data_IF_997057387958
#
_entry.id   IF_997057387958
#
_cell.length_a   1.000
_cell.length_b   1.000
_cell.length_c   1.000
_cell.angle_alpha   90.00
_cell.angle_beta   90.00
_cell.angle_gamma   90.00
#
_symmetry.space_group_name_H-M   'P 1'
#
loop_
_entity.id
_entity.type
_entity.pdbx_description
1 polymer ?
#
# COMPACT_ATOMS: atom_id res chain seq x y z
N UNK A 1 27.32 29.66 17.23
CA UNK A 1 27.72 28.15 16.69
C UNK A 1 27.39 26.89 16.96
N UNK A 2 26.09 26.28 17.81
CA UNK A 2 25.86 25.33 18.97
C UNK A 2 26.52 23.96 18.15
N UNK A 3 27.56 23.31 19.35
CA UNK A 3 27.76 22.47 19.06
C UNK A 3 27.19 21.22 18.62
N UNK A 4 27.05 20.63 17.15
CA UNK A 4 26.72 19.82 16.52
C UNK A 4 26.80 18.33 16.83
N UNK A 5 27.99 18.26 17.30
CA UNK A 5 28.74 16.82 17.75
C UNK A 5 28.01 15.97 18.78
N UNK A 6 27.44 16.24 19.46
CA UNK A 6 26.91 15.61 20.28
C UNK A 6 25.59 14.81 19.85
N UNK A 7 25.16 15.56 18.88
CA UNK A 7 23.59 15.03 17.80
C UNK A 7 23.96 14.20 16.58
N UNK A 8 25.59 14.02 16.04
CA UNK A 8 26.25 13.36 15.33
C UNK A 8 26.64 12.03 16.22
N UNK A 9 27.16 12.57 17.25
CA UNK A 9 27.25 10.80 17.79
C UNK A 9 26.80 10.05 18.26
N UNK A 10 25.49 10.60 19.25
CA UNK A 10 24.19 9.94 18.89
C UNK A 10 23.69 9.57 17.72
N UNK A 11 23.60 9.55 16.61
CA UNK A 11 23.50 9.06 16.05
C UNK A 11 23.76 8.02 15.15
N UNK A 12 25.15 8.04 15.15
CA UNK A 12 26.37 7.47 15.20
C UNK A 12 26.46 5.91 16.04
N UNK A 13 26.11 6.60 16.98
CA UNK A 13 26.10 5.36 18.38
C UNK A 13 25.03 4.52 18.27
N UNK A 14 23.95 4.94 17.43
CA UNK A 14 22.65 4.29 17.40
C UNK A 14 22.50 3.34 16.17
N UNK A 15 22.93 3.74 15.03
CA UNK A 15 23.80 3.39 13.71
C UNK A 15 24.61 2.10 14.07
N UNK A 16 25.57 1.90 14.59
CA UNK A 16 26.53 1.12 14.87
C UNK A 16 25.94 0.33 15.92
N UNK A 17 24.85 0.51 16.66
CA UNK A 17 24.33 -0.41 17.80
C UNK A 17 23.55 -1.33 17.35
N UNK A 18 22.61 -0.93 16.50
CA UNK A 18 21.72 -1.30 15.47
C UNK A 18 21.80 -2.55 14.01
N UNK A 19 23.21 -1.65 13.58
CA UNK A 19 23.90 -1.99 12.67
C UNK A 19 25.47 -3.36 12.94
N UNK A 20 25.70 -3.33 14.24
CA UNK A 20 26.03 -4.54 14.72
C UNK A 20 25.36 -5.94 15.11
N UNK A 21 24.06 -5.41 15.78
CA UNK A 21 23.10 -6.53 16.27
C UNK A 21 22.39 -7.27 14.54
N UNK A 22 22.84 -6.55 13.34
CA UNK A 22 21.95 -7.02 12.60
C UNK A 22 23.24 -7.66 11.82
N UNK A 23 24.58 -7.06 12.13
CA UNK A 23 25.97 -8.03 11.13
C UNK A 23 25.84 -9.45 12.41
N UNK A 24 25.85 -9.36 13.65
CA UNK A 24 26.15 -10.72 14.27
C UNK A 24 25.00 -11.53 14.20
N UNK A 25 23.87 -10.74 14.35
CA UNK A 25 23.29 -12.14 13.22
C UNK A 25 22.77 -12.66 12.16
N UNK A 26 23.67 -11.58 11.02
CA UNK A 26 23.20 -12.32 10.08
C UNK A 26 24.55 -13.56 10.05
N UNK A 27 25.74 -13.05 10.98
CA UNK A 27 27.24 -13.86 10.78
C UNK A 27 27.15 -15.02 11.45
N UNK A 28 26.40 -15.24 12.66
CA UNK A 28 25.45 -16.46 13.79
C UNK A 28 24.83 -17.49 12.49
N UNK A 29 23.78 -16.99 11.60
CA UNK A 29 23.26 -17.42 10.53
C UNK A 29 24.35 -17.66 9.68
N UNK A 30 25.53 -17.58 9.11
CA UNK A 30 26.35 -18.22 8.10
C UNK A 30 26.88 -19.03 8.67
N UNK A 31 27.38 -19.26 10.23
CA UNK A 31 28.37 -19.92 10.93
C UNK A 31 26.77 -21.15 10.63
N UNK A 32 25.74 -20.85 11.32
CA UNK A 32 25.05 -21.67 11.36
C UNK A 32 24.80 -22.82 9.92
N UNK A 33 24.13 -22.01 9.30
CA UNK A 33 24.18 -22.55 7.50
C UNK A 33 25.13 -23.41 7.38
N UNK A 34 26.51 -23.17 7.48
CA UNK A 34 27.94 -23.32 7.04
C UNK A 34 28.38 -25.04 8.15
N UNK A 35 28.16 -24.79 8.82
CA UNK A 35 28.01 -25.97 9.97
C UNK A 35 26.94 -26.84 9.66
N UNK A 36 25.78 -26.46 9.74
CA UNK A 36 25.13 -27.72 8.70
C UNK A 36 25.25 -28.33 6.99
N UNK A 37 26.15 -27.69 6.59
CA UNK A 37 26.11 -27.72 5.07
C UNK A 37 25.32 -27.21 3.94
N UNK A 38 24.34 -26.15 4.59
CA UNK A 38 23.27 -25.88 3.65
C UNK A 38 22.87 -24.17 3.64
N UNK A 39 24.69 -24.23 3.23
CA UNK A 39 25.03 -22.62 2.79
C UNK A 39 24.25 -22.22 1.81
N UNK A 40 24.25 -22.97 0.45
CA UNK A 40 23.19 -22.22 -1.07
C UNK A 40 22.22 -22.08 -0.54
N UNK A 41 21.44 -22.69 0.80
CA UNK A 41 20.18 -22.37 0.74
C UNK A 41 20.06 -20.82 1.55
N UNK A 42 21.03 -20.69 2.55
CA UNK A 42 21.12 -19.12 3.01
C UNK A 42 21.50 -18.11 2.33
N UNK A 43 21.96 -18.70 1.09
CA UNK A 43 22.48 -17.49 -0.04
C UNK A 43 21.23 -17.07 -0.86
N UNK A 44 20.65 -18.29 -1.61
CA UNK A 44 19.28 -17.98 -1.99
C UNK A 44 18.31 -17.46 -1.39
N UNK A 45 18.08 -17.89 -0.11
CA UNK A 45 17.44 -16.57 0.92
C UNK A 45 17.53 -15.36 1.14
N UNK A 46 19.08 -15.05 0.78
CA UNK A 46 19.90 -13.61 1.44
C UNK A 46 19.41 -12.81 -0.20
N UNK A 47 20.13 -13.41 -1.27
CA UNK A 47 19.23 -12.98 -2.62
C UNK A 47 17.82 -12.44 -2.57
N UNK A 48 17.01 -13.59 -2.27
CA UNK A 48 15.49 -13.20 -2.16
C UNK A 48 15.22 -11.95 -1.35
N UNK A 49 15.59 -12.00 -0.33
CA UNK A 49 15.42 -11.05 1.08
C UNK A 49 16.24 -9.83 -0.01
N UNK A 50 17.33 -9.35 -0.64
CA UNK A 50 17.71 -8.42 -0.60
C UNK A 50 16.77 -7.94 -2.22
N UNK A 51 16.39 -8.82 -2.90
CA UNK A 51 15.86 -8.26 -4.31
C UNK A 51 14.28 -7.58 -3.78
N UNK A 52 13.61 -8.13 -2.84
CA UNK A 52 12.39 -7.77 -1.43
C UNK A 52 12.47 -6.58 -1.19
N UNK A 53 14.05 -6.26 -0.51
CA UNK A 53 14.28 -4.60 0.19
C UNK A 53 14.42 -4.51 -1.36
N UNK A 54 14.89 -4.39 -2.27
CA UNK A 54 14.99 -3.20 -3.39
C UNK A 54 14.13 -3.57 -4.41
N UNK A 55 12.93 -4.31 -4.25
CA UNK A 55 11.98 -3.66 -4.72
C UNK A 55 11.08 -2.80 -4.15
N UNK A 56 10.85 -2.92 -2.90
CA UNK A 56 10.32 -2.06 -2.08
C UNK A 56 10.75 -0.73 -2.10
N UNK A 57 11.95 -0.69 -1.52
CA UNK A 57 12.76 0.07 -1.33
C UNK A 57 12.91 1.32 -2.54
N UNK A 58 12.85 0.61 -3.98
CA UNK A 58 12.69 1.62 -5.50
C UNK A 58 11.15 1.89 -5.50
N UNK A 59 10.48 1.02 -4.91
CA UNK A 59 8.79 1.69 -5.32
C UNK A 59 8.65 2.69 -4.22
N UNK A 60 8.95 2.97 -3.09
CA UNK A 60 8.87 4.00 -2.34
C UNK A 60 9.54 5.35 -2.30
N UNK A 61 10.61 5.09 -3.28
CA UNK A 61 12.16 6.37 -3.60
C UNK A 61 11.33 6.74 -4.84
N UNK A 62 10.98 6.05 -5.74
CA UNK A 62 10.05 6.16 -6.64
C UNK A 62 9.03 7.10 -6.58
N UNK A 63 7.82 6.74 -5.57
CA UNK A 63 6.94 7.74 -5.55
C UNK A 63 7.19 8.61 -4.66
N UNK A 64 7.71 8.44 -3.64
CA UNK A 64 7.87 9.95 -2.94
C UNK A 64 9.16 10.67 -3.86
N UNK A 65 9.97 10.23 -4.21
CA UNK A 65 10.63 11.31 -4.95
C UNK A 65 10.11 11.87 -6.52
N UNK A 66 9.11 11.37 -6.91
CA UNK A 66 8.21 11.82 -7.95
C UNK A 66 7.29 12.80 -7.59
N UNK A 67 6.57 12.17 -6.43
CA UNK A 67 5.86 13.38 -5.93
C UNK A 67 6.44 14.57 -5.19
N UNK A 68 7.19 14.40 -5.05
CA UNK A 68 7.70 15.62 -3.43
C UNK A 68 9.12 16.46 -4.60
N UNK A 69 9.42 15.73 -5.18
CA UNK A 69 10.20 17.11 -5.87
C UNK A 69 10.01 17.83 -6.51
N UNK A 70 8.70 17.89 -7.30
CA UNK A 70 8.14 18.57 -7.92
C UNK A 70 7.46 19.79 -7.42
N UNK A 71 6.74 19.70 -6.48
CA UNK A 71 6.29 20.30 -4.99
C UNK A 71 7.29 20.95 -4.27
N UNK A 72 8.63 20.54 -3.88
CA UNK A 72 9.59 21.18 -3.41
C UNK A 72 10.37 22.35 -4.19
N UNK A 73 10.14 21.90 -5.66
CA UNK A 73 10.83 22.76 -6.69
C UNK A 73 9.98 23.89 -6.16
N UNK A 74 8.41 23.79 -6.27
CA UNK A 74 7.81 24.92 -6.47
C UNK A 74 7.43 25.73 -5.17
N UNK A 75 8.47 25.37 -4.36
CA UNK A 75 8.59 26.19 -3.07
C UNK A 75 9.66 26.69 -3.22
N UNK A 76 9.88 27.91 -3.64
CA UNK A 76 11.20 29.18 -3.70
C UNK A 76 11.53 29.05 -1.92
N UNK A 77 10.91 28.97 -1.57
CA UNK A 77 11.10 29.75 0.42
C UNK A 77 9.81 29.22 1.19
N UNK A 78 10.33 28.03 2.27
CA UNK A 78 9.97 27.68 3.16
C UNK A 78 9.61 28.84 4.36
N UNK A 79 8.06 29.49 4.41
CA UNK A 79 7.79 30.30 5.45
C UNK A 79 7.68 29.81 6.64
N UNK A 80 8.17 29.35 7.67
CA UNK A 80 7.93 28.71 8.83
C UNK A 80 7.43 30.52 9.84
N UNK A 81 6.52 30.38 10.72
CA UNK A 81 6.13 31.11 11.67
C UNK A 81 6.71 31.15 12.62
N UNK A 82 7.87 31.92 13.20
CA UNK A 82 8.52 31.59 14.44
C UNK A 82 7.93 33.01 15.33
N UNK A 83 7.73 31.75 16.60
CA UNK A 83 7.19 32.72 17.79
C UNK A 83 8.40 33.27 18.54
N UNK A 84 9.03 34.86 18.33
CA UNK A 84 9.52 35.72 19.21
C UNK A 84 9.32 36.52 20.19
N UNK A 85 10.00 37.13 20.99
CA UNK A 85 9.81 38.20 22.15
C UNK A 85 8.65 39.35 21.72
N UNK A 86 9.01 39.36 20.63
CA UNK A 86 8.52 40.20 19.24
C UNK A 86 6.98 40.30 19.33
N UNK A 87 6.60 38.52 18.95
CA UNK A 87 5.36 38.33 18.16
C UNK A 87 5.87 37.48 17.24
N UNK A 88 5.26 36.87 16.22
CA UNK A 88 5.35 35.75 15.41
C UNK A 88 6.26 36.68 14.20
N UNK A 89 7.32 36.28 13.68
CA UNK A 89 8.12 35.93 12.85
C UNK A 89 7.90 35.18 11.37
N UNK A 90 7.33 35.54 10.27
CA UNK A 90 8.04 34.83 9.45
C UNK A 90 9.17 34.59 9.12
N UNK A 91 9.77 33.38 9.41
CA UNK A 91 11.31 33.09 8.71
C UNK A 91 11.10 32.09 7.53
N UNK A 92 11.93 32.59 6.71
CA UNK A 92 11.78 32.10 5.28
C UNK A 92 13.21 31.30 4.96
N UNK A 93 12.94 29.60 5.14
CA UNK A 93 14.13 29.06 4.65
C UNK A 93 14.47 29.26 3.26
N UNK A 94 15.52 29.19 2.44
CA UNK A 94 15.67 29.13 1.20
C UNK A 94 15.44 27.80 0.88
N UNK A 95 14.82 26.77 -0.02
CA UNK A 95 15.14 25.44 -0.41
C UNK A 95 16.08 25.54 -1.48
N UNK A 96 16.23 26.61 -2.13
CA UNK A 96 17.36 26.65 -3.47
C UNK A 96 19.05 26.16 -3.55
N UNK A 97 19.22 24.46 -3.70
CA UNK A 97 20.41 23.93 -2.76
C UNK A 97 19.97 22.95 -1.84
N UNK A 98 19.05 23.03 -1.43
CA UNK A 98 18.19 21.64 -0.78
C UNK A 98 18.40 20.06 -1.32
N UNK A 99 18.03 20.41 -2.26
CA UNK A 99 18.18 19.19 -3.55
C UNK A 99 18.78 18.09 -2.65
N UNK A 100 20.07 17.81 -2.88
CA UNK A 100 20.58 16.72 -2.32
C UNK A 100 20.18 15.89 -1.68
N UNK A 101 19.87 17.09 -0.03
CA UNK A 101 19.29 16.78 1.11
C UNK A 101 18.19 16.21 1.03
N UNK A 102 17.34 16.79 0.10
CA UNK A 102 16.22 16.40 0.56
C UNK A 102 15.84 14.88 -0.53
N UNK A 103 16.41 14.72 -1.39
CA UNK A 103 16.76 13.17 -2.07
C UNK A 103 17.23 11.93 -0.97
N UNK A 104 18.59 12.41 -0.20
CA UNK A 104 18.45 11.59 0.87
C UNK A 104 17.96 11.64 2.33
N UNK A 105 16.89 12.56 1.97
CA UNK A 105 15.91 12.22 3.08
C UNK A 105 14.74 10.91 2.65
N UNK A 106 14.64 11.43 1.46
CA UNK A 106 13.72 10.51 1.01
C UNK A 106 14.27 9.22 0.73
N UNK A 107 15.36 8.80 0.19
CA UNK A 107 15.99 7.50 0.23
C UNK A 107 16.14 7.12 1.54
N UNK A 108 16.44 8.02 2.68
CA UNK A 108 16.17 7.65 4.46
C UNK A 108 15.16 7.58 4.88
N UNK A 109 13.49 7.73 4.50
CA UNK A 109 12.34 7.50 4.55
C UNK A 109 12.45 5.89 4.16
N UNK A 110 12.76 6.03 2.53
CA UNK A 110 12.18 4.55 1.56
C UNK A 110 12.57 3.37 2.33
N UNK A 111 14.33 3.57 2.75
CA UNK A 111 15.00 2.73 3.99
C UNK A 111 14.02 2.04 5.27
N UNK A 112 13.65 3.10 5.92
CA UNK A 112 12.96 2.87 6.89
C UNK A 112 12.09 1.80 6.98
N UNK A 113 11.48 1.75 5.45
CA UNK A 113 10.22 1.39 5.34
C UNK A 113 10.38 0.11 4.50
N UNK A 114 11.84 -0.02 3.71
CA UNK A 114 12.00 -1.55 2.97
C UNK A 114 12.35 -2.48 3.96
N UNK A 115 13.33 -2.11 5.27
CA UNK A 115 13.83 -2.51 5.51
C UNK A 115 13.01 -3.59 6.67
N UNK A 116 12.17 -3.38 7.08
CA UNK A 116 11.32 -4.44 7.92
C UNK A 116 10.01 -4.87 7.13
N UNK A 117 9.84 -4.76 5.43
CA UNK A 117 9.36 -5.31 4.78
C UNK A 117 10.05 -6.39 4.11
N UNK A 118 11.21 -6.31 4.06
CA UNK A 118 12.47 -7.51 3.88
C UNK A 118 12.60 -8.51 4.47
N UNK A 119 11.31 -8.97 5.17
CA UNK A 119 11.54 -9.96 6.19
C UNK A 119 11.94 -11.53 5.56
N UNK A 120 12.73 -12.24 6.07
CA UNK A 120 12.74 -13.50 6.02
C UNK A 120 11.11 -14.00 5.53
N UNK A 121 10.28 -14.23 6.11
CA UNK A 121 8.93 -14.37 5.54
C UNK A 121 8.58 -13.79 4.29
N UNK A 122 8.77 -12.39 3.87
CA UNK A 122 8.37 -11.83 2.59
C UNK A 122 9.55 -12.88 1.70
N UNK A 123 10.45 -12.66 1.40
CA UNK A 123 11.53 -13.65 0.55
C UNK A 123 10.89 -14.73 0.84
N UNK A 124 10.39 -15.55 1.33
CA UNK A 124 9.96 -16.91 1.08
C UNK A 124 8.32 -16.93 0.46
N UNK A 125 7.74 -15.97 0.54
CA UNK A 125 6.44 -15.75 -0.46
C UNK A 125 6.86 -15.54 -1.77
N UNK A 126 7.88 -14.80 -1.63
CA UNK A 126 8.37 -14.31 -3.56
C UNK A 126 9.10 -15.57 -3.86
N UNK A 127 10.42 -16.40 -3.23
CA UNK A 127 10.85 -17.21 -3.78
C UNK A 127 9.74 -18.65 -4.42
N UNK A 128 8.21 -19.01 -3.04
CA UNK A 128 7.36 -19.60 -3.46
C UNK A 128 6.63 -19.43 -4.31
N UNK A 129 6.45 -17.90 -4.76
CA UNK A 129 5.79 -17.56 -6.31
C UNK A 129 6.42 -17.50 -7.76
N UNK A 130 8.31 -17.69 -7.02
CA UNK A 130 8.58 -17.91 -8.48
C UNK A 130 8.52 -19.76 -8.95
N UNK A 131 9.08 -20.77 -7.84
CA UNK A 131 8.84 -21.76 -8.20
C UNK A 131 7.38 -22.98 -7.85
N UNK A 132 6.41 -21.70 -7.53
CA UNK A 132 4.95 -22.20 -7.80
C UNK A 132 4.64 -23.55 -8.64
N UNK A 133 4.74 -24.73 -8.30
CA UNK A 133 4.03 -26.25 -9.13
C UNK A 133 2.79 -25.76 -9.82
N UNK A 134 2.81 -26.50 -10.71
CA UNK A 134 1.02 -26.05 -11.68
C UNK A 134 0.53 -27.30 -10.90
N UNK A 135 -0.99 -26.10 -10.39
CA UNK A 135 -1.78 -26.93 -9.35
C UNK A 135 -3.25 -27.25 -10.67
N UNK A 136 -3.39 -28.45 -10.63
CA UNK A 136 -4.13 -28.89 -11.43
C UNK A 136 -5.66 -28.78 -11.50
N UNK A 137 -6.32 -28.42 -10.39
CA UNK A 137 -7.80 -28.01 -9.90
C UNK A 137 -7.90 -26.60 -9.82
N UNK A 138 -8.78 -26.32 -10.68
CA UNK A 138 -8.90 -24.60 -10.27
C UNK A 138 -9.92 -24.96 -9.76
N UNK A 139 -10.60 -23.77 -8.94
CA UNK A 139 -11.95 -23.41 -7.94
C UNK A 139 -12.86 -23.20 -8.51
N UNK A 140 -14.34 -23.56 -8.20
CA UNK A 140 -15.43 -23.50 -9.08
C UNK A 140 -16.03 -22.47 -9.43
N UNK A 141 -15.62 -21.05 -8.54
CA UNK A 141 -16.39 -19.92 -8.44
C UNK A 141 -15.80 -18.66 -9.19
N UNK A 142 -14.09 -18.66 -9.00
CA UNK A 142 -13.42 -17.72 -9.60
C UNK A 142 -12.54 -18.50 -10.88
N UNK A 143 -12.62 -20.20 -11.19
CA UNK A 143 -11.55 -20.62 -12.11
C UNK A 143 -10.34 -20.27 -11.99
N UNK A 144 -9.65 -20.01 -10.86
CA UNK A 144 -8.32 -19.83 -10.37
C UNK A 144 -7.70 -21.37 -10.18
N UNK A 145 -6.08 -21.61 -10.44
CA UNK A 145 -5.85 -22.83 -9.70
C UNK A 145 -5.61 -22.49 -8.05
N UNK A 146 -5.19 -23.17 -7.62
CA UNK A 146 -5.49 -23.51 -6.17
C UNK A 146 -3.81 -22.83 -5.58
N UNK A 147 -2.92 -22.97 -6.87
CA UNK A 147 -1.41 -22.41 -6.87
C UNK A 147 -1.29 -20.78 -6.48
N UNK A 148 -2.73 -20.19 -7.30
CA UNK A 148 -2.66 -18.51 -7.31
C UNK A 148 -2.88 -18.32 -6.07
N UNK A 149 -3.70 -18.97 -5.08
CA UNK A 149 -4.16 -18.56 -3.92
C UNK A 149 -2.79 -18.76 -2.66
N UNK A 150 -2.70 -19.92 -2.89
CA UNK A 150 -1.28 -20.23 -2.18
C UNK A 150 0.15 -19.52 -2.28
N UNK A 151 0.49 -18.95 -3.53
CA UNK A 151 1.96 -18.58 -3.76
C UNK A 151 1.62 -17.33 -4.62
N UNK A 152 0.78 -16.41 -5.25
CA UNK A 152 1.08 -16.07 -5.75
C UNK A 152 0.34 -14.51 -5.32
N UNK A 153 -0.75 -14.93 -4.84
CA UNK A 153 -2.24 -13.96 -3.72
C UNK A 153 -1.06 -12.84 -2.71
N UNK A 154 -0.20 -13.98 -1.76
CA UNK A 154 0.66 -13.13 -1.05
C UNK A 154 1.60 -11.90 -1.55
N UNK A 155 2.23 -12.35 -2.19
CA UNK A 155 3.29 -11.33 -3.31
C UNK A 155 2.56 -10.31 -4.03
N UNK A 156 1.23 -10.45 -4.49
CA UNK A 156 0.36 -9.48 -5.41
C UNK A 156 -0.29 -8.57 -4.19
N UNK A 157 0.04 -8.71 -2.54
CA UNK A 157 -0.84 -8.16 -1.40
C UNK A 157 -0.07 -7.62 -0.31
N UNK A 158 1.60 -7.83 -0.70
CA UNK A 158 2.89 -7.55 -0.58
C UNK A 158 3.33 -5.69 -1.65
N UNK A 159 2.96 -6.31 -2.66
CA UNK A 159 3.19 -5.51 -3.91
C UNK A 159 1.71 -4.29 -3.72
N UNK A 160 0.45 -4.59 -3.64
CA UNK A 160 -0.88 -3.50 -3.37
C UNK A 160 -0.77 -2.59 -2.10
N UNK A 161 0.11 -3.35 -1.31
CA UNK A 161 -0.30 -2.78 0.46
C UNK A 161 1.36 -1.71 0.15
N UNK A 162 2.29 -2.14 -0.64
CA UNK A 162 3.59 -1.31 -0.25
C UNK A 162 3.11 0.10 -1.60
N UNK A 163 2.57 -0.22 -2.52
CA UNK A 163 1.95 0.86 -3.25
C UNK A 163 1.22 1.84 -2.71
N UNK A 164 0.27 1.45 -1.71
CA UNK A 164 -0.94 1.97 -1.07
C UNK A 164 -0.02 2.86 0.11
N UNK A 165 0.63 2.09 0.77
CA UNK A 165 1.46 2.95 1.77
C UNK A 165 1.97 4.13 1.04
N UNK A 166 2.72 3.38 0.09
CA UNK A 166 3.94 4.75 -0.45
C UNK A 166 3.07 5.99 -1.09
N UNK A 167 2.11 5.27 -1.59
CA UNK A 167 1.33 6.49 -1.66
C UNK A 167 0.25 7.63 -1.06
N UNK A 168 -0.13 6.83 0.08
CA UNK A 168 -0.46 7.56 0.89
C UNK A 168 0.64 8.28 2.10
N UNK A 169 1.30 7.74 2.58
CA UNK A 169 2.81 8.99 2.94
C UNK A 169 3.10 9.84 1.49
N UNK A 170 3.07 10.14 0.26
CA UNK A 170 3.76 10.55 -0.68
C UNK A 170 2.03 11.76 -0.43
N UNK A 171 0.97 11.77 -0.31
CA UNK A 171 -0.06 12.25 0.18
C UNK A 171 0.03 12.91 1.10
N UNK A 172 0.25 12.18 2.50
CA UNK A 172 0.24 13.20 3.88
C UNK A 172 1.75 13.68 3.77
N UNK A 173 2.06 13.80 2.95
CA UNK A 173 3.70 14.69 3.25
C UNK A 173 3.43 15.87 2.03
N UNK A 174 2.92 15.46 1.08
CA UNK A 174 2.43 16.27 -0.23
C UNK A 174 1.71 17.67 0.52
N UNK A 175 0.68 17.25 1.60
CA UNK A 175 -0.10 17.76 2.36
C UNK A 175 0.31 18.82 3.42
N UNK A 176 1.31 17.96 3.63
CA UNK A 176 1.98 18.79 5.59
C UNK A 176 3.11 19.90 5.13
N UNK A 177 3.68 19.67 3.35
CA UNK A 177 4.39 21.02 2.83
C UNK A 177 3.45 21.86 2.25
N UNK A 178 2.63 21.71 1.51
CA UNK A 178 2.12 22.73 1.46
C UNK A 178 0.81 23.47 2.36
N UNK A 179 0.87 23.28 3.54
CA UNK A 179 0.73 23.84 4.60
C UNK A 179 1.77 25.41 4.85
N UNK A 180 2.63 25.33 4.79
CA UNK A 180 3.37 26.52 5.67
C UNK A 180 3.98 27.23 4.65
N UNK A 181 2.73 27.51 3.82
CA UNK A 181 3.26 28.90 2.64
C UNK A 181 1.94 29.20 1.89
N UNK A 182 0.59 28.81 2.33
CA UNK A 182 -0.95 29.15 1.76
C UNK A 182 -0.70 28.58 0.13
N UNK A 183 -0.33 27.66 -0.46
CA UNK A 183 -0.03 27.00 -0.74
C UNK A 183 -1.39 26.06 -1.20
N UNK A 184 -2.28 25.75 0.20
CA UNK A 184 -3.67 25.49 0.30
C UNK A 184 -4.06 26.88 1.38
N UNK A 185 -4.34 27.66 0.36
CA UNK A 185 -5.64 28.56 1.61
C UNK A 185 -6.72 28.04 1.10
N UNK A 186 -7.83 28.01 1.82
CA UNK A 186 -9.11 28.15 1.86
C UNK A 186 -9.73 29.43 2.80
N UNK A 187 -10.04 30.27 1.46
CA UNK A 187 -10.59 31.54 1.87
C UNK A 187 -11.99 31.72 1.21
N UNK A 188 -12.68 32.01 1.38
CA UNK A 188 -14.17 32.79 0.99
C UNK A 188 -14.53 31.02 0.97
N UNK A 189 -14.68 29.76 1.60
CA UNK A 189 -15.39 29.19 0.95
C UNK A 189 -14.80 28.14 -0.52
N UNK A 190 -13.37 28.85 -0.64
CA UNK A 190 -12.82 28.76 -1.80
C UNK A 190 -11.30 27.85 -1.95
N UNK A 191 -10.94 26.55 -2.15
CA UNK A 191 -9.95 26.06 -1.61
C UNK A 191 -9.17 26.35 -3.07
N UNK A 192 -8.26 27.39 -2.43
CA UNK A 192 -7.49 27.79 -3.93
C UNK A 192 -5.95 26.65 -3.75
N UNK A 193 -5.59 26.05 -4.62
CA UNK A 193 -4.35 25.07 -4.61
C UNK A 193 -3.44 25.83 -6.04
N UNK A 194 -2.11 26.20 -5.24
CA UNK A 194 -1.21 26.18 -6.49
C UNK A 194 -1.27 24.82 -7.47
N UNK A 195 -1.28 25.31 -9.09
CA UNK A 195 -1.43 24.10 -10.05
C UNK A 195 -0.67 23.08 -10.04
N UNK A 196 0.37 23.25 -9.23
CA UNK A 196 1.43 22.47 -9.57
C UNK A 196 1.16 21.16 -8.41
N UNK A 197 0.48 21.88 -6.92
CA UNK A 197 -0.28 20.70 -5.60
C UNK A 197 -1.39 20.36 -6.49
N UNK A 198 -1.59 20.93 -6.90
CA UNK A 198 -3.31 20.04 -7.69
C UNK A 198 -2.66 19.15 -8.40
N UNK A 199 -2.54 19.49 -9.54
CA UNK A 199 -1.54 18.05 -10.45
C UNK A 199 -1.02 17.17 -9.87
N UNK A 200 -0.42 16.99 -8.71
CA UNK A 200 1.02 16.37 -8.11
C UNK A 200 -0.44 15.49 -6.74
N UNK A 201 -1.26 15.95 -6.24
CA UNK A 201 -2.31 15.23 -5.70
C UNK A 201 -3.20 14.89 -6.69
N UNK A 202 -3.98 15.09 -7.60
CA UNK A 202 -4.41 14.26 -8.37
C UNK A 202 -3.95 13.51 -9.06
N UNK A 203 -3.01 13.29 -8.81
CA UNK A 203 -1.55 11.64 -9.50
C UNK A 203 -1.88 11.33 -8.74
N UNK A 204 -1.64 11.98 -8.05
CA UNK A 204 -1.53 10.70 -5.81
C UNK A 204 -2.57 9.91 -5.86
N UNK A 205 -3.50 11.04 -5.95
CA UNK A 205 -5.70 10.10 -5.74
C UNK A 205 -5.98 9.08 -7.03
N UNK A 206 -5.50 9.56 -8.04
CA UNK A 206 -5.50 8.53 -9.22
C UNK A 206 -4.73 7.23 -9.13
N UNK A 207 -3.19 7.23 -8.57
CA UNK A 207 -2.64 6.24 -8.21
C UNK A 207 -3.10 5.50 -7.19
N UNK A 208 -3.78 5.74 -6.25
CA UNK A 208 -3.98 5.18 -5.26
C UNK A 208 -5.87 4.67 -5.18
N UNK A 209 -6.82 5.33 -5.83
CA UNK A 209 -8.13 4.54 -6.45
C UNK A 209 -7.62 3.67 -7.28
N UNK A 210 -6.33 3.68 -8.20
CA UNK A 210 -6.20 2.34 -8.97
C UNK A 210 -5.67 0.96 -7.98
N UNK A 211 -4.82 1.57 -7.50
CA UNK A 211 -4.47 0.51 -6.60
C UNK A 211 -5.60 -0.27 -5.48
N UNK A 212 -6.37 0.85 -4.92
CA UNK A 212 -7.83 0.47 -4.81
C UNK A 212 -8.67 -0.65 -5.80
N UNK A 213 -8.76 -0.48 -6.79
CA UNK A 213 -9.18 -1.31 -7.69
C UNK A 213 -8.67 -2.65 -8.03
N UNK A 214 -7.53 -2.58 -7.69
CA UNK A 214 -6.67 -3.76 -7.95
C UNK A 214 -7.10 -4.40 -6.55
N UNK A 215 -6.77 -4.29 -5.54
CA UNK A 215 -7.27 -4.46 -4.14
C UNK A 215 -8.73 -5.42 -3.98
N UNK A 216 -9.93 -4.16 -4.58
CA UNK A 216 -10.89 -4.90 -4.97
C UNK A 216 -10.96 -5.78 -5.88
N UNK A 217 -9.95 -6.44 -6.31
CA UNK A 217 -9.83 -7.10 -7.48
C UNK A 217 -9.06 -8.53 -6.70
N UNK A 218 -8.51 -8.47 -5.81
CA UNK A 218 -8.06 -9.33 -5.34
C UNK A 218 -8.82 -9.85 -4.16
N UNK A 219 -9.60 -8.68 -3.37
CA UNK A 219 -10.71 -9.11 -2.44
C UNK A 219 -11.84 -10.43 -3.09
N UNK A 220 -11.65 -10.43 -4.24
CA UNK A 220 -12.65 -11.65 -4.43
C UNK A 220 -11.99 -12.74 -4.04
N UNK A 221 -10.73 -13.28 -4.23
CA UNK A 221 -9.88 -14.36 -4.16
C UNK A 221 -10.01 -14.45 -2.11
N UNK A 222 -9.51 -13.23 -2.00
CA UNK A 222 -9.32 -13.60 -0.49
C UNK A 222 -10.91 -13.76 0.21
N UNK A 223 -11.96 -13.23 -0.18
CA UNK A 223 -13.08 -13.94 0.26
C UNK A 223 -13.66 -15.55 -0.06
N UNK A 224 -12.42 -16.44 -0.79
CA UNK A 224 -12.71 -18.23 -0.70
C UNK A 224 -11.52 -18.33 0.95
N UNK A 225 -10.92 -17.90 1.02
CA UNK A 225 -10.21 -17.86 2.24
C UNK A 225 -10.83 -17.85 3.51
N UNK A 226 -11.36 -16.89 3.18
CA UNK A 226 -12.29 -16.74 4.62
C UNK A 226 -12.98 -17.79 5.25
N UNK A 227 -12.55 -17.42 6.83
CA UNK A 227 -13.36 -18.49 7.75
C UNK A 227 -14.55 -18.11 8.51
N UNK A 228 -15.14 -18.76 7.82
CA UNK A 228 -16.53 -18.49 8.56
C UNK A 228 -17.14 -19.83 10.10
N UNK A 229 -17.95 -19.19 10.77
CA UNK A 229 -17.91 -20.12 12.14
C UNK A 229 -18.52 -21.15 11.99
N UNK A 230 -18.49 -21.83 11.00
CA UNK A 230 -19.45 -22.91 10.42
C UNK A 230 -19.02 -23.92 8.98
N UNK A 231 -18.32 -22.54 8.05
CA UNK A 231 -17.41 -23.29 7.20
C UNK A 231 -15.80 -22.52 7.12
N UNK A 232 -14.98 -23.45 6.37
CA UNK A 232 -14.13 -22.90 6.03
C UNK A 232 -14.07 -22.72 4.49
N UNK A 233 -14.09 -21.18 3.79
CA UNK A 233 -14.56 -20.95 2.60
C UNK A 233 -15.46 -19.94 2.47
N UNK A 234 -15.98 -19.80 1.09
CA UNK A 234 -16.97 -18.95 0.42
C UNK A 234 -18.54 -19.55 1.09
N UNK A 235 -19.09 -18.55 1.52
CA UNK A 235 -20.65 -18.37 1.91
C UNK A 235 -21.66 -17.86 0.58
N UNK A 236 -22.48 -18.36 0.96
CA UNK A 236 -23.81 -17.62 -0.29
C UNK A 236 -23.36 -16.09 -0.12
N UNK A 237 -23.46 -15.68 0.35
CA UNK A 237 -23.55 -14.03 0.92
C UNK A 237 -22.08 -13.44 0.39
N UNK A 238 -20.74 -13.96 0.00
CA UNK A 238 -19.40 -14.00 -0.41
C UNK A 238 -19.72 -14.22 -2.01
N UNK A 239 -20.60 -15.15 -2.67
CA UNK A 239 -20.29 -15.27 -3.82
C UNK A 239 -21.08 -14.37 -4.76
N UNK A 240 -22.91 -14.39 -3.97
CA UNK A 240 -23.73 -13.36 -4.33
C UNK A 240 -23.79 -12.04 -3.67
N UNK A 241 -22.75 -11.77 -2.74
CA UNK A 241 -23.08 -10.49 -2.68
C UNK A 241 -21.36 -9.36 -2.64
N UNK A 242 -20.32 -10.14 -2.03
CA UNK A 242 -19.25 -9.67 -1.80
C UNK A 242 -18.45 -9.60 -3.61
N UNK A 243 -18.07 -10.80 -3.84
CA UNK A 243 -17.70 -11.08 -5.08
C UNK A 243 -17.90 -9.93 -6.59
N UNK A 244 -19.47 -10.03 -6.53
CA UNK A 244 -20.20 -8.61 -7.32
C UNK A 244 -19.53 -7.74 -7.01
N UNK A 245 -20.13 -7.00 -5.55
CA UNK A 245 -19.96 -5.47 -5.28
C UNK A 245 -18.84 -5.38 -5.26
N UNK A 246 -17.27 -6.05 -5.25
CA UNK A 246 -16.26 -6.34 -5.19
C UNK A 246 -16.04 -5.90 -6.72
N UNK A 247 -16.60 -6.37 -7.56
CA UNK A 247 -15.96 -6.32 -9.09
C UNK A 247 -16.53 -5.00 -9.35
N UNK A 248 -18.27 -4.92 -9.34
CA UNK A 248 -18.45 -3.08 -9.82
C UNK A 248 -17.42 -2.12 -8.71
N UNK A 249 -17.32 -1.94 -7.44
CA UNK A 249 -16.52 -1.54 -7.15
C UNK A 249 -15.02 -1.13 -8.00
N UNK A 250 -14.27 -2.29 -8.23
CA UNK A 250 -13.34 -2.57 -9.18
C UNK A 250 -13.52 -1.62 -10.03
N UNK A 251 -14.57 -1.36 -10.66
CA UNK A 251 -14.83 -0.95 -12.09
C UNK A 251 -14.88 0.76 -11.79
N UNK A 252 -15.40 1.01 -10.80
CA UNK A 252 -15.82 2.31 -10.92
C UNK A 252 -15.09 3.07 -10.11
N UNK A 253 -13.92 2.32 -9.62
CA UNK A 253 -12.76 2.84 -8.63
C UNK A 253 -11.46 3.58 -9.58
N UNK A 254 -11.73 2.13 -11.05
CA UNK A 254 -10.70 2.56 -12.25
C UNK A 254 -10.99 3.77 -13.02
N UNK A 255 -12.39 3.66 -12.92
CA UNK A 255 -12.89 5.02 -13.66
C UNK A 255 -12.62 6.42 -13.14
N UNK A 256 -12.95 6.39 -12.07
CA UNK A 256 -12.70 7.52 -11.10
C UNK A 256 -11.07 7.66 -10.88
N UNK A 257 -10.42 6.87 -11.12
CA UNK A 257 -9.11 6.98 -11.32
C UNK A 257 -8.58 7.38 -12.64
N UNK A 258 -9.05 7.30 -13.44
CA UNK A 258 -8.73 7.61 -15.05
C UNK A 258 -9.50 9.46 -14.71
N UNK A 259 -10.22 9.60 -14.35
CA UNK A 259 -11.39 10.86 -14.21
C UNK A 259 -10.19 11.81 -13.02
N UNK A 260 -9.74 11.15 -12.20
CA UNK A 260 -8.33 11.87 -11.52
C UNK A 260 -7.19 12.54 -12.31
N UNK A 261 -6.63 10.93 -12.90
CA UNK A 261 -5.74 11.49 -13.90
C UNK A 261 -5.88 12.48 -15.32
N UNK A 262 -7.19 12.17 -16.06
CA UNK A 262 -7.42 13.74 -16.96
C UNK A 262 -7.43 15.00 -16.52
N UNK A 263 -8.04 15.14 -15.50
CA UNK A 263 -8.56 16.26 -14.48
C UNK A 263 -6.54 16.67 -13.92
N UNK A 264 -5.81 16.13 -13.77
CA UNK A 264 -4.53 16.67 -13.74
C UNK A 264 -3.77 16.93 -14.58
N UNK A 265 -4.28 16.82 -16.14
CA UNK A 265 -3.76 17.69 -16.88
C UNK A 265 -4.98 18.28 -17.50
N UNK A 266 -6.14 18.36 -17.40
CA UNK A 266 -7.34 19.50 -17.64
C UNK A 266 -7.48 20.53 -16.73
N UNK A 267 -7.42 21.74 -16.60
CA UNK A 267 -7.76 22.83 -15.93
C UNK A 267 -9.45 22.66 -15.20
N UNK A 268 -9.93 22.31 -15.37
CA UNK A 268 -11.84 22.75 -15.48
C UNK A 268 -12.96 21.89 -15.33
N UNK A 269 -12.35 20.48 -15.35
CA UNK A 269 -13.32 19.69 -15.45
C UNK A 269 -13.55 19.42 -13.62
N UNK A 270 -14.61 19.20 -12.83
CA UNK A 270 -14.99 18.64 -11.52
C UNK A 270 -15.89 17.38 -11.74
N UNK A 271 -15.75 15.88 -12.81
CA UNK A 271 -16.54 14.98 -12.63
C UNK A 271 -16.04 14.15 -11.85
N UNK A 272 -14.52 14.60 -11.17
CA UNK A 272 -13.55 13.41 -10.11
C UNK A 272 -14.36 13.25 -8.65
N UNK A 273 -14.52 14.46 -8.79
CA UNK A 273 -15.54 14.81 -7.29
C UNK A 273 -17.02 13.50 -7.02
N UNK A 274 -18.04 13.86 -7.78
CA UNK A 274 -19.44 13.26 -7.83
C UNK A 274 -18.72 11.91 -8.30
N UNK A 275 -17.67 11.39 -8.87
CA UNK A 275 -17.12 9.68 -9.16
C UNK A 275 -16.86 8.81 -7.68
N UNK A 276 -16.13 10.16 -7.34
CA UNK A 276 -15.27 9.79 -5.93
C UNK A 276 -16.58 9.43 -4.78
N UNK A 277 -17.72 10.33 -4.61
CA UNK A 277 -18.65 9.92 -4.15
C UNK A 277 -19.43 8.82 -4.61
N UNK A 278 -19.53 8.64 -5.81
CA UNK A 278 -20.17 7.63 -6.22
C UNK A 278 -19.69 5.84 -5.76
N UNK A 279 -17.71 6.24 -5.98
CA UNK A 279 -17.47 4.83 -5.67
C UNK A 279 -16.96 4.71 -3.98
N UNK A 280 -17.29 5.73 -3.08
CA UNK A 280 -17.81 5.39 -1.64
C UNK A 280 -19.12 5.18 -1.62
N UNK A 281 -20.15 5.33 -1.92
CA UNK A 281 -21.58 4.59 -1.60
C UNK A 281 -21.58 3.22 -2.53
N UNK A 282 -20.66 2.82 -3.80
CA UNK A 282 -20.44 1.75 -4.40
C UNK A 282 -19.53 0.85 -3.24
N UNK A 283 -19.36 1.57 -2.59
CA UNK A 283 -18.14 0.53 -1.20
C UNK A 283 -19.23 0.32 -0.22
N UNK A 284 -20.12 1.24 0.96
CA UNK A 284 -20.96 1.00 1.29
C UNK A 284 -21.97 0.32 1.25
N UNK A 285 -22.27 0.51 -0.02
CA UNK A 285 -23.79 0.23 -0.41
C UNK A 285 -23.40 -1.63 -0.76
N UNK A 286 -22.19 -2.27 -1.62
CA UNK A 286 -22.32 -3.11 -1.98
C UNK A 286 -21.29 -3.62 -0.98
N UNK A 287 -20.27 -3.85 -0.04
CA UNK A 287 -19.35 -4.00 0.50
C UNK A 287 -20.04 -4.31 2.01
N UNK A 288 -21.09 -3.29 2.29
CA UNK A 288 -21.57 -3.26 3.77
C UNK A 288 -23.10 -3.49 3.93
N UNK A 289 -23.75 -3.40 3.16
CA UNK A 289 -25.16 -3.00 3.11
C UNK A 289 -25.96 -4.29 2.63
N UNK A 290 -25.46 -4.83 1.05
CA UNK A 290 -25.68 -5.49 0.37
C UNK A 290 -25.38 -7.23 0.85
N UNK A 291 -24.33 -7.37 1.92
CA UNK A 291 -23.62 -8.80 2.79
C UNK A 291 -24.77 -9.02 3.79
N UNK A 292 -24.85 -7.41 4.48
CA UNK A 292 -25.92 -7.69 5.45
C UNK A 292 -27.06 -8.01 5.43
N UNK A 293 -28.20 -7.14 4.47
CA UNK A 293 -29.49 -7.68 3.87
C UNK A 293 -29.00 -8.79 3.43
N UNK A 294 -28.49 -9.45 2.82
CA UNK A 294 -28.34 -11.03 2.14
C UNK A 294 -28.15 -12.08 3.46
N UNK A 295 -27.47 -11.55 4.11
CA UNK A 295 -27.33 -12.22 6.04
C UNK A 295 -28.51 -12.44 6.69
N UNK A 296 -28.69 -11.30 6.40
CA UNK A 296 -30.56 -11.02 7.63
C UNK A 296 -31.95 -11.64 6.88
N UNK A 297 -31.84 -11.50 5.67
CA UNK A 297 -33.51 -11.98 4.76
C UNK A 297 -33.12 -13.25 4.26
N UNK A 298 -32.35 -13.17 3.73
CA UNK A 298 -32.01 -14.61 3.16
C UNK A 298 -31.41 -16.17 3.84
N UNK A 299 -30.01 -15.55 4.12
CA UNK A 299 -29.47 -16.17 4.73
C UNK A 299 -29.74 -17.13 6.29
N UNK A 300 -29.66 -16.56 6.87
CA UNK A 300 -30.25 -16.56 8.63
C UNK A 300 -32.07 -17.23 8.41
N UNK A 301 -32.74 -17.28 7.69
CA UNK A 301 -34.15 -17.84 7.63
C UNK A 301 -34.15 -19.28 7.16
N UNK A 302 -32.92 -19.24 6.28
CA UNK A 302 -33.02 -20.41 5.98
C UNK A 302 -31.33 -21.34 5.58
N UNK A 303 -30.88 -21.12 6.66
CA UNK A 303 -29.25 -21.34 6.02
C UNK A 303 -28.68 -22.53 5.67
N UNK A 304 -29.76 -23.84 5.81
CA UNK A 304 -28.95 -25.30 5.48
C UNK A 304 -28.81 -25.44 4.23
N UNK A 305 -29.96 -25.04 3.59
CA UNK A 305 -30.58 -24.83 2.22
C UNK A 305 -29.72 -24.04 1.30
N UNK A 306 -29.42 -22.95 1.68
CA UNK A 306 -28.69 -21.79 1.03
C UNK A 306 -27.00 -22.11 1.44
N UNK A 307 -26.73 -22.48 2.57
CA UNK A 307 -25.34 -23.04 2.59
C UNK A 307 -24.59 -24.49 2.14
N UNK A 308 -25.67 -25.62 2.03
CA UNK A 308 -25.35 -26.76 1.56
C UNK A 308 -24.52 -26.95 -0.02
N UNK A 309 -24.70 -26.29 -0.80
CA UNK A 309 -24.29 -26.49 -1.96
C UNK A 309 -22.21 -25.84 -1.49
N UNK A 310 -21.86 -24.81 -0.72
CA UNK A 310 -20.62 -24.14 -0.23
C UNK A 310 -19.81 -25.67 0.23
N UNK A 311 -20.81 -26.03 1.22
CA UNK A 311 -20.58 -27.12 2.36
C UNK A 311 -19.73 -28.66 1.30
N UNK A 312 -20.91 -28.71 0.35
CA UNK A 312 -20.66 -29.94 -0.65
C UNK A 312 -19.51 -29.91 -1.39
N UNK A 313 -18.88 -28.42 -1.88
CA UNK A 313 -18.05 -28.09 -2.41
C UNK A 313 -16.22 -28.18 -1.63
N UNK A 314 -16.91 -27.69 -0.49
CA UNK A 314 -15.62 -27.85 0.60
C UNK A 314 -15.52 -29.17 0.98
N UNK A 315 -16.16 -30.62 1.13
CA UNK A 315 -16.05 -31.65 1.37
C UNK A 315 -15.22 -32.11 0.44
N UNK A 316 -15.87 -31.50 -0.66
CA UNK A 316 -15.17 -32.21 -2.64
C UNK A 316 -13.84 -31.77 -2.39
N UNK A 317 -13.64 -30.51 -1.96
CA UNK A 317 -12.30 -30.08 -2.01
C UNK A 317 -11.23 -30.45 -1.07
N UNK A 318 -11.63 -30.86 -0.21
CA UNK A 318 -10.50 -31.29 1.05
C UNK A 318 -10.46 -33.04 1.47
N UNK A 319 -11.60 -33.32 0.69
CA UNK A 319 -11.11 -34.87 0.02
C UNK A 319 -10.08 -34.77 -1.03
N UNK A 320 -9.69 -34.29 -1.90
CA UNK A 320 -8.77 -34.16 -2.94
C UNK A 320 -7.33 -33.35 -2.34
N UNK A 321 -7.27 -32.85 -1.26
CA UNK A 321 -6.18 -32.55 -0.92
C UNK A 321 -5.01 -33.44 -0.06
#
# INVERSE_FOLDING_TARGET
MKKRWPLVALVLLVVLYFGGQILLDLWADVLWYKSNGQLPVFMTLLEARSAVFLGVFLIFFLVLAGSLRPLIRALPTLTLRRRGPSGTQPFSLPLSGLGPAIDAGIAFLALLVALPLSGTQEALRVIAALHAPPTGMPDPILGLPAGFYLFHLPVYDLLTGTLQDSLLFALVLGLLLGLPGGQISIAENRLSLHPVWRKVLMRLGAGLLLVLSLESLLLRTKTLLSRHQVLSGASYVDVHARIPAATLLALILAITALAFLLESFRRQSRISWPLLGISFLSWVGGLVLTPWILSRFVVLPNQFNQEKPYIENNIAGTRKA
#
